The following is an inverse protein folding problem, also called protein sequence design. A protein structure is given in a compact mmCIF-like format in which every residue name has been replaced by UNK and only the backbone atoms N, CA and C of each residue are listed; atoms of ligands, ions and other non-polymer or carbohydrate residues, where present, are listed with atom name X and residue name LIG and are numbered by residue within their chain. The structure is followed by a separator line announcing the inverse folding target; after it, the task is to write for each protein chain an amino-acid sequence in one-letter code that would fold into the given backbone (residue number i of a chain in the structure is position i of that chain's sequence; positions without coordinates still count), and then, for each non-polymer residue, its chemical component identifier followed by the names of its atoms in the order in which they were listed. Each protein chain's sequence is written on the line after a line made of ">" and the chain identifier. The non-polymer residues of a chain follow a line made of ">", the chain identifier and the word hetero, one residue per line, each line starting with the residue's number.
data_IF_349774912678
#
_entry.id   IF_349774912678
#
_cell.length_a   1.000
_cell.length_b   1.000
_cell.length_c   1.000
_cell.angle_alpha   90.00
_cell.angle_beta   90.00
_cell.angle_gamma   90.00
#
_symmetry.space_group_name_H-M   'P 1'
#
loop_
_entity.id
_entity.type
_entity.pdbx_description
1 polymer ?
#
# COMPACT_ATOMS: atom_id res chain seq x y z
N UNK A 1 -24.50 6.95 6.83
CA UNK A 1 -24.69 6.11 7.31
C UNK A 1 -23.19 5.80 8.74
N UNK A 2 -23.47 5.27 10.00
CA UNK A 2 -22.52 5.17 10.98
C UNK A 2 -21.55 3.51 10.52
N UNK A 3 -20.35 4.25 10.26
CA UNK A 3 -19.07 3.10 10.20
C UNK A 3 -18.81 2.18 10.85
N UNK A 4 -18.66 0.85 11.20
CA UNK A 4 -18.35 0.16 12.35
C UNK A 4 -16.82 -0.74 11.71
N UNK A 5 -16.69 -1.18 12.95
CA UNK A 5 -14.86 -1.25 12.89
C UNK A 5 -15.21 -2.87 13.46
N UNK A 6 -14.55 -4.01 12.62
CA UNK A 6 -15.04 -5.32 12.61
C UNK A 6 -13.17 -6.39 12.39
N UNK A 7 -13.44 -6.90 13.35
CA UNK A 7 -12.02 -7.89 13.04
C UNK A 7 -12.22 -8.76 12.06
N UNK A 8 -10.93 -8.72 11.72
CA UNK A 8 -10.37 -9.16 10.02
C UNK A 8 -9.91 -10.65 10.30
N UNK A 9 -10.66 -11.32 9.61
CA UNK A 9 -10.76 -13.12 10.04
C UNK A 9 -9.88 -13.58 8.97
N UNK A 10 -9.71 -13.24 7.84
CA UNK A 10 -8.72 -13.67 6.70
C UNK A 10 -8.32 -12.20 6.10
N UNK A 11 -7.62 -12.75 5.03
CA UNK A 11 -6.49 -11.57 4.05
C UNK A 11 -7.22 -11.55 3.39
N UNK A 12 -7.65 -10.04 2.43
CA UNK A 12 -8.27 -9.99 1.62
C UNK A 12 -7.93 -8.23 1.06
N UNK A 13 -8.06 -8.31 -0.07
CA UNK A 13 -7.53 -7.12 -0.78
C UNK A 13 -8.73 -6.23 -0.85
N UNK A 14 -8.55 -4.76 -0.15
CA UNK A 14 -9.62 -3.87 -0.25
C UNK A 14 -9.97 -3.24 -2.00
N UNK A 15 -10.95 -3.66 -2.64
CA UNK A 15 -11.19 -2.83 -3.59
C UNK A 15 -11.24 -1.76 -4.00
N UNK A 16 -11.38 -0.79 -2.80
CA UNK A 16 -11.05 0.94 -2.68
C UNK A 16 -9.58 1.33 -2.73
N UNK A 17 -9.21 0.72 -1.80
CA UNK A 17 -7.47 1.11 -1.33
C UNK A 17 -6.48 0.61 -2.25
N UNK A 18 -6.79 -0.82 -2.77
CA UNK A 18 -6.15 -1.88 -3.51
C UNK A 18 -5.08 -2.70 -2.32
N UNK A 19 -5.11 -1.86 -0.92
CA UNK A 19 -4.22 -2.83 0.03
C UNK A 19 -4.98 -4.03 0.31
N UNK A 20 -4.35 -4.96 0.82
CA UNK A 20 -4.23 -6.03 1.28
C UNK A 20 -4.01 -5.99 3.05
N UNK A 21 -5.49 -6.48 3.41
CA UNK A 21 -5.65 -6.56 4.82
C UNK A 21 -5.49 -7.41 5.17
N UNK A 22 -4.53 -7.64 6.14
CA UNK A 22 -4.45 -9.30 6.60
C UNK A 22 -5.03 -9.19 7.96
N UNK A 23 -5.13 -10.31 7.93
CA UNK A 23 -6.06 -11.02 9.40
C UNK A 23 -5.55 -10.73 10.76
N UNK A 24 -6.35 -10.45 11.26
CA UNK A 24 -5.91 -9.88 12.92
C UNK A 24 -5.75 -8.30 12.93
N UNK A 25 -6.07 -7.92 11.66
CA UNK A 25 -6.17 -6.23 11.67
C UNK A 25 -7.76 -5.97 11.71
N UNK A 26 -8.22 -4.47 12.46
CA UNK A 26 -9.42 -3.97 12.32
C UNK A 26 -10.10 -3.12 11.26
N UNK A 27 -10.63 -3.77 10.47
CA UNK A 27 -11.59 -2.84 9.41
C UNK A 27 -12.84 -2.13 9.61
N UNK A 28 -12.64 -0.98 9.09
CA UNK A 28 -13.92 -0.49 8.65
C UNK A 28 -14.99 -0.21 7.75
N UNK A 29 -16.03 -0.73 8.08
CA UNK A 29 -16.79 -0.74 7.00
C UNK A 29 -18.10 -0.23 7.33
N UNK A 30 -18.96 0.12 6.17
CA UNK A 30 -20.92 0.87 6.52
C UNK A 30 -21.43 -1.10 6.38
N UNK A 31 -22.49 -0.58 6.37
CA UNK A 31 -23.66 -1.71 6.88
C UNK A 31 -23.45 -2.74 5.15
N UNK A 32 -23.75 -2.06 4.06
CA UNK A 32 -23.38 -2.49 3.14
C UNK A 32 -22.35 -3.43 2.60
N UNK A 33 -21.14 -2.50 3.11
CA UNK A 33 -19.86 -3.89 3.11
C UNK A 33 -19.77 -4.69 3.94
N UNK A 34 -20.41 -4.45 5.13
CA UNK A 34 -20.65 -5.31 6.43
C UNK A 34 -20.56 -6.68 5.80
N UNK A 35 -21.98 -6.45 4.88
CA UNK A 35 -22.83 -7.53 4.31
C UNK A 35 -22.13 -8.54 3.39
N UNK A 36 -21.37 -7.65 2.47
CA UNK A 36 -19.86 -8.36 1.43
C UNK A 36 -18.94 -8.67 2.51
N UNK A 37 -18.47 -8.29 3.04
CA UNK A 37 -17.49 -9.07 3.47
C UNK A 37 -17.81 -10.03 4.54
N UNK A 38 -18.93 -10.05 5.54
CA UNK A 38 -19.09 -11.44 5.73
C UNK A 38 -19.40 -12.36 5.24
N UNK A 39 -20.33 -12.32 4.22
CA UNK A 39 -20.64 -13.44 3.36
C UNK A 39 -19.40 -13.96 2.50
N UNK A 40 -18.55 -13.02 2.68
CA UNK A 40 -16.90 -13.35 1.88
C UNK A 40 -16.43 -13.92 2.86
N UNK A 41 -16.24 -14.15 3.99
CA UNK A 41 -15.76 -14.67 5.52
C UNK A 41 -14.57 -14.29 5.63
N UNK A 42 -14.43 -13.00 5.35
CA UNK A 42 -13.10 -12.18 5.62
C UNK A 42 -13.26 -11.36 6.78
N UNK A 43 -14.12 -10.57 7.01
CA UNK A 43 -14.55 -10.02 8.64
C UNK A 43 -15.40 -10.97 9.54
N UNK A 44 -15.26 -10.96 10.88
CA UNK A 44 -15.66 -11.32 12.02
C UNK A 44 -16.67 -10.56 12.51
N UNK A 45 -16.42 -10.58 13.99
CA UNK A 45 -17.41 -9.80 15.08
C UNK A 45 -16.93 -8.31 14.68
N UNK A 46 -17.81 -7.60 15.29
CA UNK A 46 -17.37 -6.08 15.52
C UNK A 46 -16.45 -6.19 16.44
N UNK A 47 -15.33 -4.97 16.32
CA UNK A 47 -14.17 -4.93 16.98
C UNK A 47 -14.55 -4.36 18.12
N UNK A 48 -13.65 -4.13 19.43
CA UNK A 48 -13.70 -4.04 20.88
C UNK A 48 -12.96 -2.85 21.01
N UNK A 49 -12.86 -1.55 21.72
CA UNK A 49 -12.04 -0.72 22.01
C UNK A 49 -10.19 -1.53 22.41
N UNK A 50 -10.61 -2.58 22.88
CA UNK A 50 -9.29 -3.28 23.12
C UNK A 50 -8.65 -4.19 22.09
N UNK A 51 -9.36 -4.34 20.72
CA UNK A 51 -9.07 -5.20 19.99
C UNK A 51 -8.30 -3.96 18.55
N UNK A 52 -9.12 -2.41 19.12
CA UNK A 52 -8.80 -1.37 18.12
C UNK A 52 -7.23 -0.69 18.96
N UNK A 53 -6.89 -1.26 20.25
CA UNK A 53 -5.95 -0.24 20.40
C UNK A 53 -4.73 -1.64 20.13
N UNK A 54 -4.98 -2.58 20.28
CA UNK A 54 -3.94 -4.35 19.67
C UNK A 54 -3.60 -3.73 18.25
N UNK A 55 -4.40 -3.24 17.50
CA UNK A 55 -4.24 -3.44 16.10
C UNK A 55 -3.52 -2.25 15.44
N UNK A 56 -3.46 -1.06 16.64
CA UNK A 56 -2.62 0.19 16.83
C UNK A 56 -0.75 -0.11 16.71
N UNK A 57 -0.93 -1.44 16.78
CA UNK A 57 0.80 -1.65 17.40
C UNK A 57 0.94 -2.28 16.01
N UNK A 58 0.57 -2.79 15.35
CA UNK A 58 0.95 -3.87 14.13
C UNK A 58 1.17 -3.42 12.77
N UNK A 59 0.28 -2.10 12.77
CA UNK A 59 0.76 -0.65 11.26
C UNK A 59 1.73 -0.22 11.26
N UNK A 60 2.63 -0.10 12.29
CA UNK A 60 4.02 0.79 12.52
C UNK A 60 4.91 -0.60 11.96
N UNK A 61 5.09 -1.17 10.39
CA UNK A 61 5.55 -1.39 9.81
C UNK A 61 5.94 -1.68 8.29
N UNK A 62 5.83 -0.39 7.69
CA UNK A 62 6.52 -0.32 6.49
C UNK A 62 6.38 1.27 6.15
N UNK A 63 7.32 2.12 6.45
CA UNK A 63 7.49 3.57 5.23
C UNK A 63 8.56 2.78 4.35
N UNK A 64 7.76 2.80 3.62
CA UNK A 64 7.99 2.67 1.64
C UNK A 64 9.80 3.04 1.55
N UNK A 65 10.55 2.51 0.53
CA UNK A 65 11.27 2.48 -0.32
C UNK A 65 12.18 2.96 0.00
N UNK A 66 13.35 2.27 -0.10
CA UNK A 66 14.55 2.95 -0.87
C UNK A 66 15.28 2.18 -2.04
N UNK A 67 14.55 1.64 -3.24
CA UNK A 67 15.01 1.41 -4.19
C UNK A 67 14.96 2.77 -5.57
N UNK A 68 16.19 3.18 -5.24
CA UNK A 68 16.85 4.33 -6.11
C UNK A 68 17.70 3.68 -5.99
N UNK A 69 18.07 3.46 -7.70
CA UNK A 69 19.25 2.67 -7.96
C UNK A 69 20.83 3.32 -8.16
N UNK A 70 21.97 3.15 -7.76
CA UNK A 70 23.42 3.65 -8.25
C UNK A 70 23.93 1.82 -8.86
N UNK A 71 24.02 2.06 -10.23
CA UNK A 71 25.70 2.49 -10.89
C UNK A 71 25.70 3.31 -11.77
N UNK A 72 25.73 4.89 -11.19
CA UNK A 72 26.96 5.66 -12.29
C UNK A 72 27.14 5.49 -13.54
N UNK A 73 26.16 6.07 -14.03
CA UNK A 73 26.05 6.63 -15.58
C UNK A 73 26.91 7.29 -15.82
N UNK A 74 28.54 7.12 -15.54
CA UNK A 74 29.04 8.27 -16.25
C UNK A 74 30.07 7.93 -17.68
N UNK A 75 28.82 9.02 -18.29
CA UNK A 75 29.74 9.34 -19.40
C UNK A 75 28.83 9.02 -20.79
N UNK A 76 28.04 9.40 -21.84
CA UNK A 76 28.15 9.28 -23.21
C UNK A 76 29.63 9.06 -24.22
N UNK A 77 29.49 8.72 -25.04
CA UNK A 77 29.84 8.86 -25.80
C UNK A 77 30.47 10.14 -26.55
N UNK A 78 31.65 11.03 -26.19
CA UNK A 78 31.50 12.24 -26.94
C UNK A 78 31.39 11.79 -28.26
N UNK A 79 30.31 12.71 -28.45
CA UNK A 79 29.84 12.74 -30.21
C UNK A 79 28.91 14.22 -30.40
N UNK A 80 29.62 15.63 -30.34
CA UNK A 80 29.09 16.25 -30.98
C UNK A 80 30.21 16.93 -32.04
N UNK A 81 29.86 16.47 -33.42
CA UNK A 81 29.66 17.36 -34.77
C UNK A 81 30.36 18.64 -34.84
N UNK A 82 31.20 18.82 -35.47
CA UNK A 82 31.16 19.75 -36.34
C UNK A 82 31.94 21.21 -36.07
N UNK A 83 32.99 21.40 -35.93
CA UNK A 83 33.56 23.34 -36.78
C UNK A 83 34.26 22.96 -37.84
N UNK A 84 33.82 23.26 -38.72
CA UNK A 84 34.31 23.84 -40.40
C UNK A 84 35.56 24.88 -39.79
N UNK A 85 36.78 24.76 -40.58
CA UNK A 85 37.42 26.06 -40.94
C UNK A 85 38.33 25.95 -41.88
N UNK A 86 38.51 26.76 -42.84
CA UNK A 86 39.12 26.88 -44.39
C UNK A 86 40.32 27.60 -44.49
N UNK A 87 41.32 27.52 -45.25
CA UNK A 87 42.16 28.47 -45.86
C UNK A 87 43.58 27.68 -45.43
N UNK A 88 44.34 27.47 -46.44
CA UNK A 88 46.25 27.45 -46.98
C UNK A 88 46.77 26.98 -47.77
#
# INVERSE_FOLDING_TARGET
>A
MADKNYIVINDFICKESGDVVSKGSVYKADKEREIELRAAGVIGKEATKEDMAASKEASQADPEKESGGDPNVSNPPDSKNVVQNTEG
#
